data_IF_881789969156
#
_entry.id   IF_881789969156
#
_cell.length_a   1.000
_cell.length_b   1.000
_cell.length_c   1.000
_cell.angle_alpha   90.00
_cell.angle_beta   90.00
_cell.angle_gamma   90.00
#
_symmetry.space_group_name_H-M   'P 1'
#
loop_
_entity.id
_entity.type
_entity.pdbx_description
1 polymer ?
#
# COMPACT_ATOMS: atom_id res chain seq x y z
N UNK A 1 -23.14 26.05 31.42
CA UNK A 1 -22.72 27.46 30.20
C UNK A 1 -21.46 27.00 29.88
N UNK A 2 -21.13 26.01 28.70
CA UNK A 2 -20.31 26.12 28.08
C UNK A 2 -20.02 26.35 26.68
N UNK A 3 -18.53 26.94 26.97
CA UNK A 3 -18.23 27.95 25.37
C UNK A 3 -18.34 27.05 24.28
N UNK A 4 -19.37 27.14 23.37
CA UNK A 4 -18.99 26.79 22.09
C UNK A 4 -17.98 27.72 21.24
N UNK A 5 -16.75 27.79 21.03
CA UNK A 5 -16.34 27.92 19.72
C UNK A 5 -14.48 27.49 20.24
N UNK A 6 -13.93 26.50 19.71
CA UNK A 6 -12.49 26.83 19.34
C UNK A 6 -11.85 27.34 18.31
N UNK A 7 -11.83 28.63 18.59
CA UNK A 7 -11.28 29.59 18.30
C UNK A 7 -9.90 29.50 18.27
N UNK A 8 -9.07 28.79 17.36
CA UNK A 8 -7.91 28.45 17.08
C UNK A 8 -6.87 30.07 16.99
N UNK A 9 -7.17 30.86 17.65
CA UNK A 9 -5.94 31.75 17.29
C UNK A 9 -4.51 31.08 18.07
N UNK A 10 -3.77 30.70 16.99
CA UNK A 10 -2.38 30.53 17.41
C UNK A 10 -2.02 31.44 18.39
N UNK A 11 -1.18 31.79 19.80
CA UNK A 11 -0.53 32.61 20.44
C UNK A 11 0.38 32.53 19.56
N UNK A 12 1.37 34.07 19.38
CA UNK A 12 2.12 34.26 19.11
C UNK A 12 3.40 33.49 19.26
N UNK A 13 3.76 32.93 20.80
CA UNK A 13 4.21 31.46 21.09
C UNK A 13 4.06 30.33 20.19
N UNK A 14 2.73 30.19 19.94
CA UNK A 14 2.80 28.56 18.83
C UNK A 14 3.49 29.14 17.38
N UNK A 15 3.67 29.99 17.28
CA UNK A 15 3.83 30.76 15.50
C UNK A 15 5.14 30.67 15.86
N UNK A 16 5.83 31.09 16.83
CA UNK A 16 7.36 31.45 17.07
C UNK A 16 7.89 29.51 16.94
N UNK A 17 7.49 28.93 17.89
CA UNK A 17 7.72 27.27 17.96
C UNK A 17 7.90 26.31 16.77
N UNK A 18 7.05 27.07 15.82
CA UNK A 18 6.55 26.15 14.30
C UNK A 18 7.63 27.01 13.62
N UNK A 19 8.18 28.14 13.83
CA UNK A 19 8.92 28.83 12.60
C UNK A 19 9.96 27.61 13.15
N UNK A 20 10.64 27.97 14.59
CA UNK A 20 11.80 26.81 15.25
C UNK A 20 11.80 25.45 14.46
N UNK A 21 10.29 24.74 14.15
CA UNK A 21 10.52 23.69 13.68
C UNK A 21 10.56 23.40 11.81
N UNK A 22 9.60 24.28 11.38
CA UNK A 22 9.62 24.23 10.08
C UNK A 22 10.09 25.62 8.99
N UNK A 23 10.78 26.26 9.86
CA UNK A 23 11.71 27.52 9.38
C UNK A 23 10.62 28.65 9.04
N UNK A 24 11.15 30.06 8.92
CA UNK A 24 10.44 31.07 9.05
C UNK A 24 9.37 31.79 8.17
N UNK A 25 9.44 30.73 6.92
CA UNK A 25 8.89 30.51 5.95
C UNK A 25 7.49 29.85 5.51
N UNK A 26 7.36 28.98 6.53
CA UNK A 26 6.23 28.45 7.04
C UNK A 26 4.90 29.35 7.71
N UNK A 27 5.76 30.18 8.22
CA UNK A 27 4.68 31.37 9.36
C UNK A 27 4.12 32.11 7.88
N UNK A 28 4.93 32.85 6.98
CA UNK A 28 4.64 33.35 5.80
C UNK A 28 2.75 33.18 5.62
N UNK A 29 2.85 32.22 5.20
CA UNK A 29 1.87 31.72 4.59
C UNK A 29 0.84 31.28 5.49
N UNK A 30 0.83 31.50 6.52
CA UNK A 30 -0.52 31.24 7.49
C UNK A 30 -1.50 32.55 7.59
N UNK A 31 -1.32 33.19 6.62
CA UNK A 31 -2.49 34.85 6.78
C UNK A 31 -3.49 34.33 5.68
N UNK A 32 -3.78 33.91 5.06
CA UNK A 32 -5.17 32.90 4.91
C UNK A 32 -5.82 31.68 5.33
N UNK A 33 -5.97 31.67 6.29
CA UNK A 33 -6.17 30.10 6.82
C UNK A 33 -7.95 29.73 6.39
N UNK A 34 -7.59 29.07 4.93
CA UNK A 34 -9.11 28.71 4.30
C UNK A 34 -9.62 28.11 5.43
N UNK A 35 -11.13 27.84 5.78
CA UNK A 35 -11.57 26.80 6.57
C UNK A 35 -11.96 25.69 6.35
N UNK A 36 -11.77 25.42 5.11
CA UNK A 36 -11.55 23.80 4.20
C UNK A 36 -9.92 23.60 3.85
N UNK A 37 -9.59 22.11 4.07
CA UNK A 37 -8.92 21.82 3.32
C UNK A 37 -9.24 20.84 1.94
N UNK A 38 -8.72 20.92 1.04
CA UNK A 38 -8.84 20.28 -0.49
C UNK A 38 -8.17 18.67 0.07
N UNK A 39 -8.66 17.55 -0.35
CA UNK A 39 -8.05 16.10 -0.14
C UNK A 39 -8.69 15.80 -1.08
N UNK A 40 -7.33 15.61 -2.50
CA UNK A 40 -8.29 14.92 -3.78
C UNK A 40 -9.52 15.54 -4.21
N UNK A 41 -10.79 15.01 -4.55
CA UNK A 41 -12.13 15.19 -5.15
C UNK A 41 -12.92 16.00 -3.44
N UNK A 42 -12.22 15.56 -1.99
CA UNK A 42 -13.29 15.59 -1.08
C UNK A 42 -12.23 17.27 -0.55
N UNK A 43 -13.74 17.92 0.01
CA UNK A 43 -13.58 19.19 0.46
C UNK A 43 -13.88 18.58 2.38
N UNK A 44 -13.14 19.32 2.91
CA UNK A 44 -13.11 18.83 4.51
C UNK A 44 -13.09 20.41 5.04
N UNK A 45 -13.95 20.12 5.56
CA UNK A 45 -14.04 21.69 6.94
C UNK A 45 -13.34 21.43 8.10
N UNK A 46 -12.16 22.32 8.89
CA UNK A 46 -11.49 22.47 9.75
C UNK A 46 -12.09 22.41 10.51
N UNK A 47 -13.43 22.95 10.94
CA UNK A 47 -14.53 22.55 12.51
C UNK A 47 -14.86 21.12 12.18
N UNK A 48 -15.09 20.61 11.17
CA UNK A 48 -15.23 19.00 11.05
C UNK A 48 -14.12 18.06 10.84
N UNK A 49 -12.98 18.75 11.74
CA UNK A 49 -12.08 17.33 11.26
C UNK A 49 -11.75 16.18 12.40
N UNK A 50 -12.39 16.78 13.54
CA UNK A 50 -12.98 15.41 14.73
C UNK A 50 -14.22 14.89 14.08
N UNK A 51 -15.19 15.12 13.69
CA UNK A 51 -16.41 14.61 13.18
C UNK A 51 -16.39 13.76 11.70
N UNK A 52 -15.32 13.75 11.24
CA UNK A 52 -14.70 13.17 10.07
C UNK A 52 -15.49 11.47 9.68
N UNK A 53 -15.90 11.18 8.83
CA UNK A 53 -16.26 9.88 8.91
C UNK A 53 -15.68 8.97 8.21
N UNK A 54 -15.83 7.68 8.80
CA UNK A 54 -14.87 6.59 8.63
C UNK A 54 -14.74 6.28 7.45
N UNK A 55 -15.65 6.65 6.19
CA UNK A 55 -14.72 6.25 5.01
C UNK A 55 -13.96 7.19 4.21
N UNK A 56 -14.76 8.38 4.69
CA UNK A 56 -13.19 9.39 4.37
C UNK A 56 -11.82 9.21 5.56
N UNK A 57 -11.91 9.05 6.70
CA UNK A 57 -10.59 8.49 6.85
C UNK A 57 -10.10 7.01 6.49
N UNK A 58 -10.65 6.22 5.92
CA UNK A 58 -10.11 5.43 5.26
C UNK A 58 -9.54 5.56 3.97
N UNK A 59 -10.23 6.17 3.37
CA UNK A 59 -9.70 7.08 2.30
C UNK A 59 -7.93 7.21 2.21
N UNK A 60 -7.90 8.26 3.61
CA UNK A 60 -7.26 9.15 3.90
C UNK A 60 -5.72 8.42 4.62
N UNK A 61 -6.02 7.42 4.69
CA UNK A 61 -5.26 6.49 5.30
C UNK A 61 -4.63 5.57 4.66
N UNK A 62 -5.41 5.16 3.54
CA UNK A 62 -5.01 4.85 2.03
C UNK A 62 -4.09 5.04 0.95
N UNK A 63 -4.59 6.20 1.07
CA UNK A 63 -3.90 7.61 0.10
C UNK A 63 -2.32 7.41 1.07
N UNK A 64 -2.08 7.75 2.20
CA UNK A 64 -1.19 7.84 3.27
C UNK A 64 0.06 6.34 2.78
N UNK A 65 -0.66 5.62 2.87
CA UNK A 65 -0.24 3.81 2.27
C UNK A 65 0.30 3.72 1.26
N UNK A 66 -0.31 4.35 0.32
CA UNK A 66 0.12 4.48 -1.15
C UNK A 66 1.12 5.20 -1.06
N UNK A 67 1.10 6.48 -0.62
CA UNK A 67 2.55 7.35 -0.84
C UNK A 67 4.00 7.00 -0.14
N UNK A 68 3.62 6.50 0.90
CA UNK A 68 4.58 6.34 2.14
C UNK A 68 5.77 4.87 0.95
N UNK A 69 4.74 4.14 0.43
CA UNK A 69 5.20 2.97 -0.33
C UNK A 69 5.76 3.43 -1.00
N UNK A 70 5.60 4.19 -1.69
CA UNK A 70 6.17 4.99 -3.03
C UNK A 70 7.47 5.62 -2.73
N UNK A 71 7.61 6.67 -1.33
CA UNK A 71 8.81 6.95 -1.32
C UNK A 71 9.81 5.99 -0.02
N UNK A 72 9.06 5.04 0.69
CA UNK A 72 9.66 3.99 0.79
C UNK A 72 10.85 3.30 -0.34
N UNK A 73 10.23 3.11 -1.15
CA UNK A 73 10.57 2.08 -2.28
C UNK A 73 11.84 2.77 -3.28
N UNK A 74 11.30 3.97 -3.02
CA UNK A 74 12.39 5.06 -3.97
C UNK A 74 13.48 5.05 -3.30
N UNK A 75 13.32 5.66 -1.65
CA UNK A 75 14.56 5.91 -0.99
C UNK A 75 15.36 4.53 -1.08
N UNK A 76 14.65 3.51 -1.16
CA UNK A 76 15.81 1.75 -0.82
C UNK A 76 16.34 1.64 -2.46
N UNK A 77 15.77 1.52 -4.02
CA UNK A 77 15.94 1.88 -4.89
C UNK A 77 17.25 2.63 -5.06
N UNK A 78 17.35 4.37 -4.35
CA UNK A 78 18.24 4.89 -4.41
C UNK A 78 19.42 4.58 -3.80
N UNK A 79 19.49 3.90 -2.51
CA UNK A 79 20.00 3.19 -1.73
C UNK A 79 21.08 2.18 -2.36
N UNK A 80 20.51 1.23 -2.91
CA UNK A 80 21.17 0.12 -3.44
C UNK A 80 22.10 -0.04 -4.60
N UNK A 81 21.16 1.06 -5.43
CA UNK A 81 21.90 1.16 -6.94
C UNK A 81 22.00 2.84 -7.11
N UNK A 82 22.65 3.68 -6.53
CA UNK A 82 22.77 5.03 -6.64
C UNK A 82 23.44 5.12 -7.76
N UNK A 83 23.99 4.67 -8.53
CA UNK A 83 24.83 4.79 -9.87
C UNK A 83 23.69 5.16 -11.17
N UNK A 84 22.30 4.34 -11.00
CA UNK A 84 21.26 4.47 -11.66
C UNK A 84 20.45 5.89 -11.82
N UNK A 85 20.42 6.68 -10.23
CA UNK A 85 20.42 7.92 -10.03
C UNK A 85 21.09 9.24 -9.98
N UNK A 86 22.43 8.96 -10.54
CA UNK A 86 23.76 9.67 -10.69
C UNK A 86 23.41 10.77 -12.09
N UNK A 87 22.25 10.05 -12.83
CA UNK A 87 21.97 10.79 -14.61
C UNK A 87 20.06 11.55 -14.35
N UNK A 88 19.22 11.21 -13.58
CA UNK A 88 17.76 11.26 -13.36
C UNK A 88 17.52 12.39 -13.02
N UNK A 89 16.97 13.42 -13.93
CA UNK A 89 15.70 13.59 -14.12
C UNK A 89 14.93 12.74 -13.44
N UNK A 90 13.71 13.95 -12.78
CA UNK A 90 12.83 13.17 -11.91
C UNK A 90 11.87 12.38 -12.86
N UNK A 91 12.10 12.09 -14.41
CA UNK A 91 11.37 11.33 -15.29
C UNK A 91 11.16 9.88 -14.65
N UNK A 92 12.09 9.12 -14.21
CA UNK A 92 11.75 7.65 -13.67
C UNK A 92 11.38 7.43 -12.64
N UNK A 93 11.17 7.75 -11.88
CA UNK A 93 10.43 7.84 -10.68
C UNK A 93 8.63 7.97 -11.72
N UNK A 94 8.22 8.41 -12.36
CA UNK A 94 7.24 8.70 -12.91
C UNK A 94 6.94 7.31 -13.99
N UNK A 95 7.53 6.92 -14.21
CA UNK A 95 7.68 5.55 -14.64
C UNK A 95 7.35 4.27 -13.69
N UNK A 96 8.12 3.94 -12.48
CA UNK A 96 7.62 3.03 -11.34
C UNK A 96 6.17 3.72 -11.11
N UNK A 97 5.75 4.69 -10.69
CA UNK A 97 4.68 4.64 -10.08
C UNK A 97 3.41 5.18 -11.46
N UNK A 98 1.95 4.57 -11.15
CA UNK A 98 1.39 5.42 -11.71
C UNK A 98 0.86 6.94 -12.10
N UNK A 99 1.81 7.54 -12.06
CA UNK A 99 2.02 8.86 -12.40
C UNK A 99 2.35 9.81 -11.53
N UNK A 100 3.16 11.52 -12.07
CA UNK A 100 3.42 12.21 -11.72
C UNK A 100 3.97 12.13 -10.13
N UNK A 101 4.88 12.03 -9.78
CA UNK A 101 5.16 11.57 -8.12
C UNK A 101 5.23 13.47 -8.00
N UNK A 102 5.65 14.05 -8.58
CA UNK A 102 5.48 15.53 -8.76
C UNK A 102 3.97 15.62 -8.66
N UNK A 103 3.81 15.81 -6.92
CA UNK A 103 3.08 17.16 -6.37
C UNK A 103 1.17 17.17 -6.55
N UNK A 104 1.11 16.70 -8.10
CA UNK A 104 -0.43 16.84 -8.80
C UNK A 104 -1.33 15.55 -8.20
N UNK A 105 -0.63 14.58 -8.05
CA UNK A 105 -1.93 13.32 -7.17
C UNK A 105 -3.00 13.75 -6.54
N UNK A 106 -2.55 14.80 -5.68
CA UNK A 106 -3.25 15.66 -4.43
C UNK A 106 -4.54 16.16 -4.92
N UNK A 107 -4.80 16.48 -6.83
CA UNK A 107 -5.21 17.16 -8.01
C UNK A 107 -6.33 15.92 -8.72
N UNK A 108 -5.68 15.25 -8.45
CA UNK A 108 -6.63 13.42 -9.28
C UNK A 108 -7.66 12.79 -8.14
N UNK A 109 -8.77 12.47 -8.70
CA UNK A 109 -9.85 12.15 -8.37
C UNK A 109 -9.64 11.09 -7.23
N UNK A 110 -9.84 10.57 -6.16
CA UNK A 110 -9.83 9.17 -5.47
C UNK A 110 -9.97 8.03 -6.49
N UNK A 111 -9.57 7.21 -5.96
CA UNK A 111 -9.54 6.01 -7.50
C UNK A 111 -11.12 5.33 -7.17
N UNK A 112 -11.60 4.74 -8.05
CA UNK A 112 -12.83 4.19 -8.49
C UNK A 112 -12.73 2.84 -7.79
N UNK A 113 -11.54 1.94 -7.78
CA UNK A 113 -11.56 0.43 -8.08
C UNK A 113 -9.58 0.17 -8.04
N UNK A 114 -9.63 -0.63 -7.47
CA UNK A 114 -8.39 -1.11 -7.19
C UNK A 114 -7.24 -1.32 -8.61
N UNK A 115 -6.03 -0.51 -8.26
CA UNK A 115 -5.47 -0.41 -9.57
C UNK A 115 -3.72 -0.79 -9.09
N UNK A 116 -2.69 -0.69 -9.88
CA UNK A 116 -0.99 -1.09 -9.81
C UNK A 116 -1.27 -2.73 -9.01
N UNK A 117 -0.33 -2.81 -8.07
CA UNK A 117 -0.27 -4.07 -7.58
C UNK A 117 -0.87 -4.10 -6.76
N UNK A 118 -1.85 -3.23 -6.36
CA UNK A 118 -2.63 -3.66 -5.25
C UNK A 118 -4.58 -4.14 -6.31
N UNK A 119 -4.35 -4.61 -7.61
CA UNK A 119 -5.48 -4.18 -8.41
C UNK A 119 -5.69 -5.66 -8.59
N UNK A 120 -7.20 -6.31 -8.16
CA UNK A 120 -7.72 -7.52 -8.57
C UNK A 120 -7.69 -8.19 -9.61
N UNK A 121 -7.56 -7.68 -10.65
CA UNK A 121 -7.86 -7.96 -11.93
C UNK A 121 -6.31 -8.41 -12.66
N UNK A 122 -6.23 -9.79 -12.41
CA UNK A 122 -4.80 -10.53 -13.05
C UNK A 122 -3.87 -9.83 -14.39
N UNK A 123 -4.74 -9.33 -15.51
CA UNK A 123 -4.15 -8.62 -16.44
C UNK A 123 -4.09 -7.08 -15.91
N UNK A 124 -4.40 -6.35 -15.64
CA UNK A 124 -4.24 -5.18 -14.98
C UNK A 124 -2.77 -5.20 -13.98
N UNK A 125 -2.98 -6.62 -13.36
CA UNK A 125 -1.80 -6.24 -12.29
C UNK A 125 -0.68 -6.39 -12.52
N UNK A 126 -0.80 -7.54 -13.94
CA UNK A 126 0.40 -8.24 -14.60
C UNK A 126 1.75 -7.15 -15.10
N UNK A 127 1.27 -5.98 -15.65
CA UNK A 127 2.22 -4.82 -16.26
C UNK A 127 2.29 -4.23 -15.28
N UNK A 128 2.32 -4.03 -13.60
CA UNK A 128 2.79 -3.49 -12.39
C UNK A 128 3.84 -4.30 -11.65
N UNK A 129 3.11 -5.99 -11.70
CA UNK A 129 4.12 -6.71 -11.39
C UNK A 129 5.61 -6.75 -12.55
N UNK A 130 5.22 -6.54 -13.94
CA UNK A 130 6.12 -6.42 -14.55
C UNK A 130 7.19 -5.28 -14.31
N UNK A 131 6.58 -4.12 -14.33
CA UNK A 131 7.24 -3.11 -13.63
C UNK A 131 8.14 -3.16 -12.18
N UNK A 132 7.61 -3.54 -11.08
CA UNK A 132 8.06 -4.01 -10.37
C UNK A 132 8.79 -5.07 -9.91
N UNK A 133 8.96 -5.75 -11.11
CA UNK A 133 10.00 -6.76 -11.40
C UNK A 133 11.17 -5.77 -11.96
N UNK A 134 10.95 -5.21 -12.89
CA UNK A 134 12.08 -4.94 -13.63
C UNK A 134 12.83 -3.77 -12.63
N UNK A 135 12.15 -3.06 -11.50
CA UNK A 135 12.94 -2.06 -10.68
C UNK A 135 13.85 -2.93 -9.66
N UNK A 136 13.50 -3.92 -9.22
CA UNK A 136 14.02 -5.20 -8.36
C UNK A 136 15.17 -6.24 -8.90
N UNK A 137 14.98 -6.12 -9.91
CA UNK A 137 16.28 -6.73 -11.06
C UNK A 137 17.95 -5.92 -10.82
N UNK A 138 17.57 -5.09 -10.77
CA UNK A 138 18.69 -4.23 -10.67
C UNK A 138 19.10 -4.08 -9.02
N UNK A 139 18.71 -4.54 -8.22
CA UNK A 139 18.96 -4.69 -6.62
C UNK A 139 20.06 -5.53 -6.68
N UNK A 140 20.57 -5.30 -5.63
CA UNK A 140 22.07 -6.80 -5.19
C UNK A 140 21.19 -7.36 -4.56
N UNK A 141 21.48 -8.92 -4.98
CA UNK A 141 21.10 -10.40 -4.42
C UNK A 141 19.76 -10.37 -5.25
N UNK A 142 19.06 -10.05 -5.91
CA UNK A 142 18.08 -10.68 -6.73
C UNK A 142 17.93 -11.86 -7.22
N UNK A 143 16.92 -12.58 -6.85
CA UNK A 143 16.92 -13.69 -7.11
C UNK A 143 16.92 -14.30 -8.58
N UNK A 144 18.08 -15.35 -9.08
CA UNK A 144 18.35 -15.37 -10.55
C UNK A 144 17.28 -16.49 -10.78
N UNK A 145 16.66 -17.07 -10.13
CA UNK A 145 15.34 -18.10 -10.58
C UNK A 145 13.98 -17.12 -10.72
N UNK A 146 13.98 -16.11 -10.33
CA UNK A 146 12.75 -15.26 -10.76
C UNK A 146 13.68 -14.27 -11.94
N UNK A 147 14.26 -14.51 -12.50
CA UNK A 147 15.04 -13.84 -13.47
C UNK A 147 14.54 -13.84 -15.07
N UNK A 148 13.31 -14.46 -15.65
CA UNK A 148 12.54 -14.41 -16.68
C UNK A 148 11.47 -13.65 -16.56
N UNK A 149 11.47 -12.68 -17.31
CA UNK A 149 10.23 -11.90 -17.70
C UNK A 149 8.73 -12.77 -17.34
N UNK A 150 7.89 -12.29 -16.81
CA UNK A 150 6.13 -12.74 -17.23
C UNK A 150 5.89 -13.02 -18.47
N UNK A 151 5.37 -13.66 -19.45
CA UNK A 151 4.90 -14.03 -20.33
C UNK A 151 3.19 -13.04 -20.18
N UNK A 152 3.25 -12.81 -21.43
CA UNK A 152 1.68 -11.83 -21.69
C UNK A 152 0.45 -12.90 -21.07
N UNK A 153 0.73 -13.77 -21.79
CA UNK A 153 -0.07 -14.97 -21.11
C UNK A 153 -0.20 -15.84 -20.17
N UNK A 154 0.63 -15.26 -19.08
CA UNK A 154 0.74 -15.68 -17.85
C UNK A 154 -0.75 -16.31 -17.18
N UNK A 155 -0.88 -17.24 -16.71
CA UNK A 155 -1.53 -17.66 -15.67
C UNK A 155 -2.05 -16.15 -14.49
N UNK A 156 -3.29 -15.97 -14.30
CA UNK A 156 -3.36 -15.59 -13.11
C UNK A 156 -2.39 -16.14 -11.57
N UNK A 157 -2.40 -17.85 -11.60
CA UNK A 157 -1.67 -17.86 -10.19
C UNK A 157 -0.63 -17.90 -10.63
N UNK A 158 -0.13 -17.37 -11.69
CA UNK A 158 1.51 -17.39 -11.93
C UNK A 158 2.08 -15.76 -11.56
N UNK A 159 0.83 -14.60 -12.30
CA UNK A 159 1.44 -13.60 -11.70
C UNK A 159 1.25 -13.56 -10.14
N UNK A 160 0.28 -13.65 -9.19
CA UNK A 160 -0.07 -13.58 -7.71
C UNK A 160 1.72 -14.55 -7.06
N UNK A 161 1.95 -15.33 -7.68
CA UNK A 161 2.86 -16.59 -7.59
C UNK A 161 4.53 -15.42 -7.31
N UNK A 162 4.52 -14.69 -8.48
CA UNK A 162 5.59 -14.16 -9.09
C UNK A 162 5.37 -12.63 -7.86
N UNK A 163 4.43 -11.82 -7.65
CA UNK A 163 4.30 -10.81 -6.91
C UNK A 163 4.30 -10.98 -5.61
N UNK A 164 4.13 -12.32 -4.78
CA UNK A 164 4.34 -12.81 -3.66
C UNK A 164 6.32 -12.75 -3.47
N UNK A 165 6.67 -13.22 -4.64
CA UNK A 165 8.12 -13.45 -4.25
C UNK A 165 8.97 -12.27 -4.25
N UNK A 166 8.65 -11.41 -5.06
CA UNK A 166 8.82 -9.80 -5.57
C UNK A 166 8.65 -9.40 -4.31
N UNK A 167 7.39 -9.28 -3.70
CA UNK A 167 7.14 -8.35 -2.10
C UNK A 167 8.26 -8.74 -0.58
N UNK A 168 8.03 -10.30 -0.70
CA UNK A 168 9.42 -10.95 0.06
C UNK A 168 10.41 -10.15 -0.27
N UNK A 169 11.38 -10.73 -1.21
CA UNK A 169 12.22 -9.59 -1.85
C UNK A 169 12.62 -8.03 -1.35
N UNK A 170 11.54 -7.17 -1.20
CA UNK A 170 10.96 -6.10 -1.13
C UNK A 170 11.39 -5.71 0.25
N UNK A 171 10.63 -6.41 0.74
CA UNK A 171 10.17 -6.74 2.49
C UNK A 171 11.33 -7.26 3.03
N UNK A 172 12.19 -8.01 2.49
CA UNK A 172 13.35 -8.11 3.17
C UNK A 172 14.64 -7.19 2.57
N UNK A 173 14.82 -6.92 1.55
CA UNK A 173 15.84 -5.79 1.24
C UNK A 173 15.32 -4.84 2.20
N UNK A 174 14.39 -3.86 2.00
CA UNK A 174 13.93 -2.99 3.08
C UNK A 174 14.40 -3.07 4.67
N UNK A 175 14.15 -4.19 5.10
CA UNK A 175 14.50 -4.74 6.45
C UNK A 175 16.30 -4.66 6.63
N UNK A 176 16.62 -5.69 5.62
CA UNK A 176 18.08 -5.31 5.78
C UNK A 176 18.92 -4.48 5.96
N UNK A 177 18.32 -3.02 5.23
CA UNK A 177 19.15 -1.40 4.97
C UNK A 177 18.72 -0.65 5.90
N UNK A 178 17.25 -0.93 6.61
CA UNK A 178 16.54 0.23 8.03
C UNK A 178 16.23 -0.35 8.82
N UNK A 179 16.16 -1.65 9.00
CA UNK A 179 16.28 -2.71 10.21
C UNK A 179 14.58 -2.58 10.85
N UNK A 180 13.76 -1.68 10.15
CA UNK A 180 12.21 -2.23 10.00
C UNK A 180 11.61 -2.96 9.05
N UNK A 181 10.33 -2.89 9.13
CA UNK A 181 9.47 -3.46 8.31
C UNK A 181 9.08 -2.59 7.35
N UNK A 182 8.73 -2.44 6.05
CA UNK A 182 8.59 -1.70 5.29
C UNK A 182 7.18 -1.57 5.41
N UNK A 183 6.05 -0.38 4.59
CA UNK A 183 4.94 -0.53 4.40
C UNK A 183 4.41 -1.45 3.39
N UNK A 184 3.28 -1.82 2.89
CA UNK A 184 2.38 -2.94 2.26
C UNK A 184 1.57 -1.64 1.90
N UNK A 185 1.44 -2.53 0.22
CA UNK A 185 0.22 -1.37 -0.35
C UNK A 185 -1.39 -2.30 0.06
N UNK A 186 -2.34 -1.62 0.07
CA UNK A 186 -3.66 -2.13 0.69
C UNK A 186 -4.57 -1.61 -0.28
N UNK A 187 -5.21 -2.54 -0.13
CA UNK A 187 -6.76 -2.27 -1.02
C UNK A 187 -7.73 -1.16 -0.53
N UNK A 188 -8.01 -0.32 -1.45
CA UNK A 188 -8.83 0.59 -1.62
C UNK A 188 -10.09 0.13 -0.53
N UNK A 189 -10.38 0.80 0.76
CA UNK A 189 -11.22 0.90 1.42
C UNK A 189 -12.97 0.35 0.80
N UNK A 190 -13.31 -0.27 0.90
CA UNK A 190 -14.73 -0.46 0.61
C UNK A 190 -15.52 0.08 1.88
N UNK A 191 -16.50 0.78 1.57
CA UNK A 191 -17.52 1.31 2.74
C UNK A 191 -17.70 0.96 3.94
N UNK A 192 -17.28 1.18 5.09
CA UNK A 192 -17.14 0.55 6.19
C UNK A 192 -18.26 -0.12 6.83
N UNK A 193 -18.99 -0.86 6.33
CA UNK A 193 -20.17 -1.68 6.62
C UNK A 193 -20.00 -2.96 6.12
N UNK A 194 -18.85 -3.44 5.39
CA UNK A 194 -17.88 -4.74 5.51
C UNK A 194 -16.86 -5.19 5.75
N UNK A 195 -16.34 -4.27 6.82
CA UNK A 195 -14.96 -4.56 7.16
C UNK A 195 -15.19 -5.39 8.50
N UNK A 196 -15.92 -4.99 9.09
CA UNK A 196 -16.55 -6.00 10.08
C UNK A 196 -18.05 -7.43 10.15
N UNK A 197 -18.23 -7.55 9.18
CA UNK A 197 -18.87 -9.05 8.66
C UNK A 197 -18.47 -9.83 9.48
N UNK A 198 -18.66 -10.18 10.67
CA UNK A 198 -18.19 -11.67 11.14
C UNK A 198 -19.25 -12.42 10.59
N UNK A 199 -19.07 -13.79 9.91
CA UNK A 199 -19.85 -14.38 9.23
C UNK A 199 -21.05 -14.33 8.50
N UNK A 200 -21.01 -14.79 6.92
CA UNK A 200 -21.73 -16.30 7.05
C UNK A 200 -21.16 -16.71 5.59
N UNK A 201 -21.16 -17.93 5.83
CA UNK A 201 -21.08 -18.95 4.42
C UNK A 201 -20.56 -19.15 3.19
N UNK A 202 -19.25 -19.12 3.14
CA UNK A 202 -18.26 -20.26 2.25
C UNK A 202 -18.94 -21.67 2.31
N UNK A 203 -19.89 -21.92 2.05
CA UNK A 203 -20.32 -23.48 1.76
C UNK A 203 -19.39 -23.61 1.06
N UNK A 204 -18.62 -25.11 1.38
CA UNK A 204 -17.56 -26.04 0.66
C UNK A 204 -18.27 -26.91 -0.09
N UNK A 205 -18.13 -26.94 -1.30
CA UNK A 205 -19.20 -27.88 -2.20
C UNK A 205 -18.82 -29.29 -1.91
N UNK A 206 -19.86 -29.91 -1.05
CA UNK A 206 -19.83 -31.40 -0.25
C UNK A 206 -19.87 -32.55 -1.58
N UNK A 207 -19.36 -32.50 -2.77
CA UNK A 207 -18.71 -33.51 -3.51
C UNK A 207 -19.20 -34.80 -2.90
N UNK A 208 -19.99 -35.27 -2.91
CA UNK A 208 -21.31 -36.59 -2.88
C UNK A 208 -20.71 -37.39 -3.96
N UNK A 209 -19.71 -38.46 -3.67
CA UNK A 209 -19.77 -39.50 -4.87
C UNK A 209 -19.59 -40.68 -3.93
N UNK A 210 -20.40 -41.62 -3.38
CA UNK A 210 -20.63 -42.93 -3.15
C UNK A 210 -19.23 -44.05 -3.32
N UNK A 211 -18.70 -44.40 -2.73
CA UNK A 211 -18.63 -45.72 -2.53
C UNK A 211 -18.23 -46.82 -1.55
N UNK A 212 -19.61 -47.93 -1.59
CA UNK A 212 -19.63 -48.60 -0.34
C UNK A 212 -18.12 -49.75 0.40
N UNK A 213 -17.94 -50.10 1.16
CA UNK A 213 -17.91 -51.22 2.31
C UNK A 213 -16.58 -51.98 1.56
N UNK A 214 -15.70 -51.71 2.69
CA UNK A 214 -15.28 -53.05 2.90
C UNK A 214 -14.67 -53.13 4.31
N UNK A 215 -15.33 -53.76 5.67
CA UNK A 215 -15.04 -53.56 7.19
C UNK A 215 -13.52 -54.67 6.97
N UNK A 216 -12.54 -54.81 8.05
CA UNK A 216 -11.98 -55.81 8.65
C UNK A 216 -10.42 -55.73 7.80
N UNK A 217 -9.49 -55.29 9.07
CA UNK A 217 -8.58 -56.24 9.99
C UNK A 217 -7.63 -55.35 10.58
N UNK A 218 -7.77 -55.82 11.79
CA UNK A 218 -6.59 -55.39 12.67
C UNK A 218 -5.63 -56.75 12.65
N UNK A 219 -4.15 -56.78 12.48
CA UNK A 219 -3.87 -57.96 12.97
C UNK A 219 -2.55 -57.68 14.76
N UNK A 220 -2.69 -59.21 14.86
CA UNK A 220 -2.23 -59.82 16.34
C UNK A 220 -0.94 -59.34 16.21
N UNK A 221 -0.60 -58.90 17.61
CA UNK A 221 1.11 -58.19 18.07
C UNK A 221 1.79 -59.93 17.64
N UNK A 222 3.14 -60.43 17.56
CA UNK A 222 3.45 -61.63 17.45
C UNK A 222 4.52 -61.31 19.10
N UNK A 223 4.63 -62.74 19.93
CA UNK A 223 5.46 -62.76 21.15
C UNK A 223 6.86 -63.11 20.61
N UNK A 224 7.55 -62.47 21.87
CA UNK A 224 8.69 -62.27 22.28
C UNK A 224 9.20 -63.43 22.49
N UNK A 225 10.46 -64.01 22.14
CA UNK A 225 11.29 -65.18 22.80
C UNK A 225 12.61 -64.28 22.12
#
# INVERSE_FOLDING_TARGET
>A
MIPNCISISFSGNQICKAADIFGPEFVKIQHDVSSHVQFRDITIGLADLATIDSATKGKILWDLYEHNFCFELVALDHLLVPALWSNVESEQLDQIFLGDLELTMFAKPFPVKDQGLASLEPQTKLEYVERFWTLLTSWPGFPLDLGTSLPLSASPAHVWAVEKQLALFYMQSFFNNFGCLPIVLCLIPKNPHSIYGLGDNCLIPSSSTSSSALLSTLPPHPPQA
#
